data_IF_419968221606
#
_entry.id   IF_419968221606
#
_cell.length_a   1.000
_cell.length_b   1.000
_cell.length_c   1.000
_cell.angle_alpha   90.00
_cell.angle_beta   90.00
_cell.angle_gamma   90.00
#
_symmetry.space_group_name_H-M   'P 1'
#
loop_
_entity.id
_entity.type
_entity.pdbx_description
1 polymer ?
#
# COMPACT_ATOMS: atom_id res chain seq x y z
N UNK A 1 -21.13 -6.77 -7.81
CA UNK A 1 -19.82 -7.02 -7.06
C UNK A 1 -19.33 -8.21 -6.61
N UNK A 2 -18.12 -8.89 -6.82
CA UNK A 2 -17.54 -10.64 -6.61
C UNK A 2 -18.83 -11.24 -7.69
N UNK A 3 -18.54 -12.75 -6.92
CA UNK A 3 -19.37 -13.64 -7.75
C UNK A 3 -20.21 -13.86 -6.04
N UNK A 4 -21.44 -13.43 -6.67
CA UNK A 4 -22.76 -13.80 -5.86
C UNK A 4 -22.67 -14.63 -4.11
N UNK A 5 -22.17 -15.83 -4.96
CA UNK A 5 -22.12 -17.54 -4.04
C UNK A 5 -20.01 -17.74 -4.00
N UNK A 6 -19.82 -16.95 -4.43
CA UNK A 6 -17.87 -16.95 -4.56
C UNK A 6 -17.64 -17.71 -2.92
N UNK A 7 -18.09 -17.03 -1.88
CA UNK A 7 -17.38 -17.02 -0.67
C UNK A 7 -18.13 -18.51 -0.42
N UNK A 8 -19.17 -19.08 -1.18
CA UNK A 8 -19.84 -20.53 -0.39
C UNK A 8 -18.79 -21.64 -1.07
N UNK A 9 -17.81 -21.08 -2.33
CA UNK A 9 -17.50 -21.81 -3.36
C UNK A 9 -15.97 -22.11 -3.50
N UNK A 10 -15.19 -21.02 -2.73
CA UNK A 10 -14.13 -20.53 -3.27
C UNK A 10 -13.35 -20.60 -1.58
N UNK A 11 -12.14 -21.22 -1.32
CA UNK A 11 -11.83 -21.96 -0.13
C UNK A 11 -11.06 -20.28 0.29
N UNK A 12 -10.53 -20.05 1.65
CA UNK A 12 -9.84 -18.79 1.97
C UNK A 12 -8.55 -19.24 1.52
N UNK A 13 -7.50 -18.47 0.77
CA UNK A 13 -6.11 -18.83 0.05
C UNK A 13 -5.22 -17.95 0.54
N UNK A 14 -4.45 -18.06 2.52
CA UNK A 14 -4.10 -17.00 2.56
C UNK A 14 -2.27 -17.01 1.72
N UNK A 15 -1.15 -15.80 1.60
CA UNK A 15 -0.03 -16.20 1.30
C UNK A 15 1.04 -17.01 1.71
N UNK A 16 1.36 -17.92 1.33
CA UNK A 16 2.31 -19.14 1.88
C UNK A 16 3.56 -18.76 1.62
N UNK A 17 4.97 -19.08 3.15
CA UNK A 17 5.88 -19.05 2.98
C UNK A 17 6.90 -19.95 2.37
N UNK A 18 7.92 -19.34 2.04
CA UNK A 18 9.06 -20.55 1.74
C UNK A 18 9.29 -21.48 2.64
N UNK A 19 10.03 -22.01 1.81
CA UNK A 19 10.74 -23.32 3.25
C UNK A 19 11.48 -22.89 4.30
N UNK A 20 11.54 -23.48 5.71
CA UNK A 20 12.29 -22.76 6.93
C UNK A 20 13.25 -23.06 6.25
N UNK A 21 13.72 -23.93 5.76
CA UNK A 21 15.28 -23.91 5.69
C UNK A 21 16.05 -22.96 4.28
N UNK A 22 15.19 -22.68 3.93
CA UNK A 22 15.41 -21.47 2.96
C UNK A 22 15.40 -20.02 3.34
N UNK A 23 14.42 -19.96 4.11
CA UNK A 23 14.26 -18.55 4.40
C UNK A 23 14.94 -18.06 5.68
N UNK A 24 15.89 -19.23 6.19
CA UNK A 24 16.91 -18.82 7.39
C UNK A 24 18.00 -18.76 7.14
N UNK A 25 18.10 -18.57 5.40
CA UNK A 25 19.70 -18.08 4.79
C UNK A 25 19.48 -17.05 4.29
N UNK A 26 18.69 -15.92 4.42
CA UNK A 26 18.80 -14.29 3.56
C UNK A 26 18.05 -13.94 4.54
N UNK A 27 17.70 -12.65 4.74
CA UNK A 27 17.00 -11.62 5.48
C UNK A 27 15.46 -10.91 4.18
N UNK A 28 15.83 -11.72 2.70
CA UNK A 28 15.08 -10.75 1.59
C UNK A 28 13.51 -11.37 2.31
N UNK A 29 12.25 -11.15 1.89
CA UNK A 29 11.13 -11.66 1.56
C UNK A 29 10.81 -12.56 1.17
N UNK A 30 10.11 -13.79 2.05
CA UNK A 30 9.82 -14.63 2.20
C UNK A 30 8.33 -15.43 1.64
N UNK A 31 7.59 -14.19 1.52
CA UNK A 31 6.14 -14.68 1.54
C UNK A 31 5.88 -14.41 0.01
N UNK A 32 5.28 -15.45 -0.27
CA UNK A 32 4.95 -15.92 -1.61
C UNK A 32 4.12 -14.93 -2.27
N UNK A 33 3.99 -14.54 -3.03
CA UNK A 33 2.57 -13.62 -3.76
C UNK A 33 2.02 -14.69 -4.41
N UNK A 34 0.46 -14.74 -4.12
CA UNK A 34 -0.46 -15.49 -5.20
C UNK A 34 -0.35 -14.99 -6.45
N UNK A 35 -0.92 -15.77 -7.37
CA UNK A 35 -1.02 -15.70 -8.76
C UNK A 35 -2.28 -14.93 -9.28
N UNK A 36 -2.50 -14.09 -9.92
CA UNK A 36 -3.26 -13.12 -10.02
C UNK A 36 -4.73 -14.20 -10.28
N UNK A 37 -4.36 -15.23 -10.59
CA UNK A 37 -6.20 -16.16 -10.65
C UNK A 37 -6.45 -15.88 -9.19
N UNK A 38 -5.23 -16.77 -8.83
CA UNK A 38 -5.78 -16.62 -7.36
C UNK A 38 -6.39 -15.51 -6.78
N UNK A 39 -5.52 -14.45 -6.87
CA UNK A 39 -6.12 -13.34 -6.47
C UNK A 39 -7.62 -12.96 -6.82
N UNK A 40 -8.11 -13.25 -7.48
CA UNK A 40 -9.08 -13.04 -8.61
C UNK A 40 -10.02 -13.82 -7.89
N UNK A 41 -9.97 -15.55 -7.31
CA UNK A 41 -10.47 -15.96 -7.15
C UNK A 41 -11.02 -15.41 -5.43
N UNK A 42 -10.25 -15.02 -4.68
CA UNK A 42 -10.34 -14.14 -3.31
C UNK A 42 -10.97 -13.08 -3.13
N UNK A 43 -11.25 -11.89 -4.37
CA UNK A 43 -11.89 -11.02 -4.17
C UNK A 43 -13.10 -11.33 -4.94
N UNK A 44 -13.44 -12.56 -5.70
CA UNK A 44 -14.63 -13.39 -5.84
C UNK A 44 -15.48 -13.39 -4.36
N UNK A 45 -14.53 -14.08 -3.23
CA UNK A 45 -15.40 -14.25 -2.08
C UNK A 45 -16.42 -13.24 -1.43
N UNK A 46 -15.90 -11.69 -1.93
CA UNK A 46 -16.82 -10.08 -1.66
C UNK A 46 -18.09 -10.94 -1.85
N UNK A 47 -18.92 -10.74 -0.93
CA UNK A 47 -20.34 -10.53 -0.59
C UNK A 47 -20.82 -9.55 -1.42
N UNK A 48 -20.24 -8.32 -1.40
CA UNK A 48 -21.10 -7.07 -1.83
C UNK A 48 -22.03 -7.03 -0.81
N UNK A 49 -21.61 -7.00 0.45
CA UNK A 49 -22.46 -6.56 1.79
C UNK A 49 -22.95 -4.81 1.53
N UNK A 50 -24.25 -4.57 1.91
CA UNK A 50 -24.93 -3.50 1.88
C UNK A 50 -24.21 -2.49 2.87
N UNK A 51 -24.00 -2.92 3.72
CA UNK A 51 -22.64 -2.36 4.66
C UNK A 51 -21.60 -3.08 4.54
N UNK A 52 -20.82 -2.42 3.91
CA UNK A 52 -19.17 -2.67 4.05
C UNK A 52 -18.25 -2.21 5.17
N UNK A 53 -18.57 -3.22 6.01
CA UNK A 53 -17.77 -2.91 7.18
C UNK A 53 -16.13 -3.20 7.20
N UNK A 54 -15.54 -3.78 6.13
CA UNK A 54 -14.20 -3.41 5.68
C UNK A 54 -13.87 -2.34 5.83
N UNK A 55 -14.78 -1.20 4.74
CA UNK A 55 -14.37 0.14 4.60
C UNK A 55 -14.29 0.82 6.31
N UNK A 56 -15.17 0.27 7.37
CA UNK A 56 -14.89 1.71 8.40
C UNK A 56 -13.95 0.35 9.29
N UNK A 57 -13.70 -0.82 9.13
CA UNK A 57 -12.32 -1.06 10.15
C UNK A 57 -10.96 -0.82 9.34
N UNK A 58 -11.07 -0.51 7.84
CA UNK A 58 -9.83 0.26 7.14
C UNK A 58 -9.38 1.87 7.72
N UNK A 59 -8.70 2.44 8.89
CA UNK A 59 -8.38 3.40 8.99
C UNK A 59 -8.27 4.61 8.25
N UNK A 60 -7.83 4.18 6.77
CA UNK A 60 -7.90 4.87 5.73
C UNK A 60 -9.18 5.45 5.19
N UNK A 61 -10.11 4.10 5.47
CA UNK A 61 -11.55 4.17 4.67
C UNK A 61 -11.50 3.26 2.91
N UNK A 62 -10.28 2.69 2.54
CA UNK A 62 -10.41 2.15 1.18
C UNK A 62 -11.73 2.27 0.71
N UNK A 63 -11.56 1.92 -0.27
CA UNK A 63 -13.29 1.40 -1.17
C UNK A 63 -12.77 -0.38 -1.92
N UNK A 64 -12.44 -0.92 -0.75
CA UNK A 64 -12.23 -2.50 -0.69
C UNK A 64 -12.95 -3.05 -1.64
N UNK A 65 -14.62 -3.54 -1.35
CA UNK A 65 -15.35 -4.48 -2.29
C UNK A 65 -14.88 -3.99 -3.75
N UNK A 66 -15.15 -2.84 -4.29
CA UNK A 66 -15.00 -1.32 -5.26
C UNK A 66 -13.21 -2.70 -6.40
N UNK A 67 -12.60 -2.36 -5.26
CA UNK A 67 -11.04 -2.86 -5.71
C UNK A 67 -10.80 -4.52 -6.08
N UNK A 68 -11.74 -5.23 -4.71
CA UNK A 68 -11.87 -6.69 -5.58
C UNK A 68 -12.58 -7.20 -6.27
N UNK A 69 -13.79 -6.33 -6.56
CA UNK A 69 -14.46 -6.55 -7.94
C UNK A 69 -13.61 -6.52 -9.19
N UNK A 70 -12.98 -5.26 -9.54
CA UNK A 70 -11.98 -5.18 -10.16
C UNK A 70 -10.94 -5.79 -10.71
N UNK A 71 -10.46 -6.71 -9.53
CA UNK A 71 -9.48 -7.72 -9.75
C UNK A 71 -9.79 -8.84 -10.13
N UNK A 72 -11.18 -9.16 -9.67
CA UNK A 72 -12.33 -10.33 -9.62
C UNK A 72 -12.66 -10.41 -11.63
N UNK A 73 -12.42 -9.65 -12.48
CA UNK A 73 -13.38 -8.58 -13.40
C UNK A 73 -11.58 -9.04 -14.23
N UNK A 74 -10.64 -8.99 -13.44
CA UNK A 74 -9.06 -8.62 -13.88
C UNK A 74 -8.99 -7.42 -14.45
N UNK A 75 -10.01 -6.31 -14.08
CA UNK A 75 -9.13 -5.19 -14.10
C UNK A 75 -8.50 -4.15 -13.11
N UNK A 76 -7.50 -4.54 -13.52
CA UNK A 76 -6.17 -4.50 -12.45
C UNK A 76 -5.87 -2.91 -12.32
N UNK A 77 -5.59 -2.48 -13.51
CA UNK A 77 -5.24 -0.62 -13.65
C UNK A 77 -6.24 -0.06 -13.52
N UNK A 78 -7.80 -0.31 -13.45
CA UNK A 78 -8.69 0.58 -12.53
C UNK A 78 -8.25 0.29 -11.01
N UNK A 79 -8.47 -0.85 -10.94
CA UNK A 79 -8.02 -1.06 -9.44
C UNK A 79 -6.90 -0.66 -8.75
N UNK A 80 -5.97 -0.46 -9.56
CA UNK A 80 -4.62 0.33 -8.82
C UNK A 80 -5.41 1.72 -8.83
N UNK A 81 -6.01 2.48 -9.59
CA UNK A 81 -6.46 3.83 -9.69
C UNK A 81 -7.44 3.96 -8.67
N UNK A 82 -8.31 3.17 -8.63
CA UNK A 82 -9.22 3.13 -7.48
C UNK A 82 -8.80 3.02 -5.87
N UNK A 83 -7.47 1.87 -5.75
CA UNK A 83 -6.61 2.06 -4.76
C UNK A 83 -6.10 2.88 -3.96
N UNK A 84 -5.22 3.89 -5.33
CA UNK A 84 -4.33 4.86 -4.72
C UNK A 84 -5.04 5.82 -4.55
N UNK A 85 -6.26 6.41 -5.14
CA UNK A 85 -7.56 7.36 -4.49
C UNK A 85 -7.77 7.43 -2.76
N UNK A 86 -7.14 6.36 -2.01
CA UNK A 86 -7.30 6.32 -0.77
C UNK A 86 -6.29 6.25 0.10
N UNK A 87 -5.24 5.44 -0.24
CA UNK A 87 -4.35 5.29 -0.18
C UNK A 87 -2.75 5.59 -0.79
N UNK A 88 -1.94 6.08 -0.04
CA UNK A 88 -0.33 7.20 -0.83
C UNK A 88 0.55 5.83 -0.89
N UNK A 89 0.26 4.85 -0.17
CA UNK A 89 1.48 3.13 -0.29
C UNK A 89 0.71 2.38 0.04
N UNK A 90 -0.18 1.57 -0.82
CA UNK A 90 -0.74 0.32 -1.14
C UNK A 90 0.41 -0.73 -0.99
N UNK A 91 1.61 -0.63 -1.09
CA UNK A 91 2.51 -1.86 -1.53
C UNK A 91 3.44 -1.58 0.30
N UNK A 92 3.20 -0.82 0.59
CA UNK A 92 3.29 -0.91 2.46
C UNK A 92 2.42 -1.48 3.40
N UNK A 93 1.01 -1.26 3.19
CA UNK A 93 -0.21 -1.64 4.24
C UNK A 93 -0.61 -2.95 3.79
N UNK A 94 0.09 -3.16 2.53
CA UNK A 94 -0.29 -4.50 1.76
C UNK A 94 0.55 -5.26 2.41
N UNK A 95 1.71 -5.12 3.20
CA UNK A 95 2.79 -5.90 3.52
C UNK A 95 2.59 -6.40 4.88
N UNK A 96 2.46 -4.82 5.76
CA UNK A 96 3.36 -4.88 6.99
C UNK A 96 1.54 -4.44 8.15
N UNK A 97 0.76 -4.14 7.27
CA UNK A 97 -0.90 -3.67 7.62
C UNK A 97 -1.42 -4.92 8.43
N UNK A 98 -1.55 -5.02 10.05
CA UNK A 98 -2.46 -6.37 11.13
C UNK A 98 -3.80 -6.67 10.12
N UNK A 99 -4.43 -5.75 9.18
CA UNK A 99 -5.68 -6.01 8.06
C UNK A 99 -6.73 -6.08 9.30
N UNK A 100 -7.39 -4.47 9.87
CA UNK A 100 -8.08 -4.53 10.89
C UNK A 100 -9.41 -5.02 9.74
N UNK A 101 -9.67 -4.45 8.30
CA UNK A 101 -10.31 -4.45 7.51
C UNK A 101 -11.37 -6.17 7.18
N UNK A 102 -10.09 -6.85 7.32
CA UNK A 102 -10.05 -8.57 6.96
C UNK A 102 -10.69 -9.36 8.38
N UNK A 103 -10.66 -8.47 10.06
CA UNK A 103 -11.03 -8.52 11.06
C UNK A 103 -12.61 -8.26 11.00
N UNK A 104 -12.81 -6.91 10.85
CA UNK A 104 -14.39 -6.27 10.46
C UNK A 104 -15.10 -6.82 9.16
N UNK A 105 -14.79 -8.07 8.38
CA UNK A 105 -15.61 -8.45 7.15
C UNK A 105 -16.62 -8.83 7.69
N UNK A 106 -17.74 -8.56 7.19
CA UNK A 106 -18.94 -9.37 7.56
C UNK A 106 -19.24 -10.80 6.94
N UNK A 107 -18.37 -11.44 6.22
CA UNK A 107 -17.87 -12.67 6.05
C UNK A 107 -17.03 -13.24 7.14
N UNK A 108 -16.30 -12.67 7.81
CA UNK A 108 -15.77 -13.48 9.01
C UNK A 108 -16.86 -13.95 10.56
N UNK A 109 -17.57 -13.23 10.15
CA UNK A 109 -18.51 -13.46 11.56
C UNK A 109 -18.91 -14.96 11.39
N UNK A 110 -19.33 -15.72 10.70
CA UNK A 110 -19.73 -17.24 9.68
C UNK A 110 -18.69 -17.85 9.10
N UNK A 111 -18.10 -17.10 8.66
CA UNK A 111 -16.64 -18.12 8.03
C UNK A 111 -15.42 -17.53 7.96
N UNK A 112 -14.27 -17.61 7.02
CA UNK A 112 -13.40 -16.88 6.66
C UNK A 112 -13.21 -15.84 6.12
N UNK A 113 -12.65 -14.83 6.32
CA UNK A 113 -12.80 -13.19 5.91
C UNK A 113 -11.91 -13.59 4.31
N UNK A 114 -12.56 -12.41 3.13
CA UNK A 114 -11.66 -12.01 2.49
C UNK A 114 -10.62 -12.03 2.18
N UNK A 115 -9.18 -12.15 1.70
CA UNK A 115 -7.92 -12.08 1.71
C UNK A 115 -7.39 -10.84 1.22
N UNK A 116 -8.68 -9.53 1.56
CA UNK A 116 -8.08 -8.15 1.47
C UNK A 116 -6.76 -7.64 1.54
N UNK A 117 -5.71 -7.59 2.60
CA UNK A 117 -4.53 -7.26 2.48
C UNK A 117 -3.68 -8.18 1.12
N UNK A 118 -3.95 -9.10 1.49
CA UNK A 118 -3.15 -9.88 -0.43
C UNK A 118 -3.43 -9.24 -1.35
N UNK A 119 -5.00 -9.13 -1.76
CA UNK A 119 -5.16 -8.65 -3.28
C UNK A 119 -4.55 -7.14 -2.84
N UNK A 120 -5.06 -6.06 -1.77
CA UNK A 120 -4.04 -4.97 -2.04
C UNK A 120 -2.89 -4.81 -2.02
N UNK A 121 -1.97 -5.96 -1.68
CA UNK A 121 -0.21 -6.17 -1.99
C UNK A 121 -0.27 -6.30 -3.41
N UNK A 122 -1.27 -7.33 -3.71
CA UNK A 122 -1.06 -7.50 -5.57
C UNK A 122 -1.53 -6.66 -5.98
N UNK A 123 -2.68 -5.78 -5.87
CA UNK A 123 -2.45 -4.93 -6.95
C UNK A 123 -1.05 -3.77 -6.91
N UNK A 124 -0.69 -3.74 -5.73
CA UNK A 124 0.11 -2.89 -5.65
C UNK A 124 1.44 -3.14 -6.22
N UNK A 125 1.87 -4.08 -6.46
CA UNK A 125 2.72 -4.90 -7.09
C UNK A 125 2.76 -4.67 -8.38
N UNK A 126 1.49 -5.08 -9.00
CA UNK A 126 1.29 -5.53 -10.16
C UNK A 126 1.14 -3.94 -10.68
N UNK A 127 0.49 -2.69 -10.09
CA UNK A 127 0.82 -1.41 -10.42
C UNK A 127 2.07 -1.03 -10.83
N UNK A 128 3.62 -1.59 -10.33
CA UNK A 128 4.73 -1.07 -10.32
C UNK A 128 5.32 -2.07 -11.42
N UNK A 129 4.90 -3.11 -11.17
CA UNK A 129 5.71 -4.29 -12.70
C UNK A 129 5.12 -3.74 -13.96
N UNK A 130 3.94 -2.88 -14.12
CA UNK A 130 2.93 -2.91 -15.31
C UNK A 130 3.35 -1.32 -15.69
N UNK A 131 4.37 -0.37 -14.94
CA UNK A 131 4.66 0.84 -14.53
C UNK A 131 3.63 1.67 -15.11
N UNK A 132 2.25 1.46 -14.42
CA UNK A 132 0.93 2.23 -13.83
C UNK A 132 1.28 3.52 -12.65
N UNK A 133 2.25 3.44 -11.67
CA UNK A 133 2.70 4.27 -10.73
C UNK A 133 3.52 5.17 -11.56
N UNK A 134 3.24 6.17 -12.12
CA UNK A 134 4.34 7.12 -12.66
C UNK A 134 4.43 8.45 -11.54
N UNK A 135 5.27 9.27 -11.81
CA UNK A 135 5.18 11.10 -11.52
C UNK A 135 3.97 11.60 -11.84
N UNK A 136 3.36 12.28 -10.62
CA UNK A 136 2.13 13.07 -10.85
C UNK A 136 2.57 14.38 -10.36
N UNK A 137 3.39 15.15 -11.13
CA UNK A 137 3.88 16.37 -10.90
C UNK A 137 2.67 17.54 -10.94
N UNK A 138 2.49 18.44 -10.61
CA UNK A 138 1.75 19.89 -10.52
C UNK A 138 1.52 20.55 -11.91
N UNK A 139 0.52 20.72 -12.13
CA UNK A 139 0.39 21.61 -13.99
C UNK A 139 1.04 22.89 -13.25
N UNK A 140 0.39 23.48 -12.19
CA UNK A 140 0.53 24.92 -11.62
C UNK A 140 1.12 24.80 -10.19
N UNK A 141 2.11 26.37 -10.10
CA UNK A 141 2.84 26.15 -8.83
C UNK A 141 2.08 26.75 -8.06
N UNK A 142 1.38 26.66 -6.70
CA UNK A 142 0.75 27.75 -5.87
C UNK A 142 1.89 29.12 -5.44
N UNK A 143 2.74 28.70 -5.26
CA UNK A 143 3.64 29.48 -4.39
C UNK A 143 4.23 29.98 -3.05
N UNK A 144 3.73 28.61 -2.86
CA UNK A 144 3.65 27.76 -1.20
C UNK A 144 4.66 27.19 -1.00
N UNK A 145 5.19 27.33 0.09
CA UNK A 145 7.09 26.64 0.63
C UNK A 145 6.24 26.48 1.84
N UNK A 146 6.29 24.73 1.73
CA UNK A 146 5.76 23.91 3.04
C UNK A 146 7.11 23.04 3.25
N UNK A 147 7.38 23.23 4.94
CA UNK A 147 8.70 22.31 5.32
C UNK A 147 7.50 20.84 6.28
N UNK A 148 7.78 19.80 5.80
CA UNK A 148 7.47 18.73 6.66
C UNK A 148 8.98 18.16 7.47
N UNK A 149 8.49 17.92 8.77
CA UNK A 149 9.83 17.45 9.70
C UNK A 149 9.59 15.99 10.12
N UNK A 150 10.26 14.82 9.63
CA UNK A 150 10.54 13.22 9.54
C UNK A 150 9.66 12.93 8.17
N UNK A 151 10.59 12.11 8.05
CA UNK A 151 10.17 11.49 6.49
C UNK A 151 9.54 9.53 6.27
N UNK A 152 8.94 9.29 8.23
CA UNK A 152 7.90 8.38 7.79
C UNK A 152 6.86 8.36 7.06
N UNK A 153 5.89 7.82 7.35
CA UNK A 153 4.83 7.17 6.58
C UNK A 153 3.64 8.73 6.64
N UNK A 154 3.22 9.25 7.31
CA UNK A 154 2.95 10.40 7.66
C UNK A 154 3.42 11.78 7.00
N UNK A 155 4.79 11.69 7.36
CA UNK A 155 5.07 12.83 6.88
C UNK A 155 5.39 12.79 4.99
N UNK A 156 5.63 11.14 4.40
CA UNK A 156 6.01 11.13 3.21
C UNK A 156 4.22 11.39 2.67
N UNK A 157 3.10 10.97 3.01
CA UNK A 157 1.91 10.62 2.41
C UNK A 157 1.19 12.25 2.34
N UNK A 158 1.70 13.58 3.29
CA UNK A 158 1.73 14.53 3.63
C UNK A 158 2.45 15.43 2.44
N UNK A 159 3.70 15.19 2.21
CA UNK A 159 4.36 15.66 1.59
C UNK A 159 4.07 15.10 -0.16
N UNK A 160 3.94 14.11 -0.54
CA UNK A 160 3.32 13.52 -1.92
C UNK A 160 1.91 14.37 -1.95
N UNK A 161 0.68 14.73 -1.90
CA UNK A 161 0.03 15.05 -1.61
C UNK A 161 -0.10 16.31 -1.92
N UNK A 162 0.83 17.15 -1.06
CA UNK A 162 0.69 18.30 -0.80
C UNK A 162 2.05 18.96 -2.58
N UNK A 163 2.77 18.12 -2.46
CA UNK A 163 3.84 18.38 -3.81
C UNK A 163 2.47 18.55 -5.37
N UNK A 164 1.53 17.42 -5.32
CA UNK A 164 0.74 17.33 -6.30
C UNK A 164 -0.24 18.26 -6.41
N UNK A 165 -0.18 19.10 -5.37
CA UNK A 165 -1.72 20.52 -5.63
C UNK A 165 -0.72 21.53 -5.76
N UNK A 166 0.83 21.40 -5.79
CA UNK A 166 1.51 22.80 -6.84
C UNK A 166 2.57 23.33 -5.67
N UNK A 167 2.54 22.81 -4.12
CA UNK A 167 3.07 23.57 -3.58
C UNK A 167 4.79 22.97 -3.48
N UNK A 168 5.52 23.85 -2.80
CA UNK A 168 7.36 23.65 -3.22
C UNK A 168 7.31 23.30 -1.98
N UNK A 169 7.74 21.79 -1.57
CA UNK A 169 7.74 20.70 -0.34
C UNK A 169 9.33 20.01 0.06
N UNK A 170 9.40 20.64 1.36
CA UNK A 170 10.57 20.13 1.55
C UNK A 170 10.43 19.16 3.08
N UNK A 171 10.76 18.50 3.16
CA UNK A 171 11.05 17.22 3.53
C UNK A 171 12.18 17.02 4.55
N UNK A 172 12.36 17.39 6.19
CA UNK A 172 13.95 17.59 6.91
C UNK A 172 13.58 16.04 7.37
N UNK A 173 14.80 15.25 7.44
CA UNK A 173 14.97 14.25 7.90
C UNK A 173 16.24 13.82 9.08
N UNK A 174 16.11 13.39 9.80
CA UNK A 174 17.21 13.45 10.95
C UNK A 174 18.24 12.06 10.18
N UNK A 175 17.84 11.06 9.74
CA UNK A 175 18.66 9.61 9.10
C UNK A 175 19.09 10.30 7.99
N UNK A 176 20.19 9.42 7.49
CA UNK A 176 20.73 9.66 6.49
C UNK A 176 20.05 9.18 5.05
N UNK A 177 18.87 8.60 5.51
CA UNK A 177 17.71 8.18 4.30
C UNK A 177 16.48 8.34 4.79
N UNK A 178 15.60 8.69 3.69
CA UNK A 178 14.46 8.96 3.63
C UNK A 178 13.38 7.15 4.58
N UNK A 179 12.21 7.40 4.93
CA UNK A 179 11.14 6.63 5.45
C UNK A 179 11.14 6.23 6.89
N UNK A 180 11.62 6.71 7.72
CA UNK A 180 11.56 6.38 9.26
C UNK A 180 11.60 5.20 9.81
N UNK A 181 10.35 4.64 10.33
CA UNK A 181 10.57 3.19 10.82
C UNK A 181 10.20 2.12 9.80
N UNK A 182 9.86 2.85 8.37
CA UNK A 182 9.73 1.42 7.58
C UNK A 182 10.87 0.84 6.97
N UNK A 183 11.94 2.05 7.22
CA UNK A 183 13.40 1.77 6.97
C UNK A 183 14.29 1.50 7.93
N UNK A 184 14.21 1.96 9.05
CA UNK A 184 15.21 1.79 10.07
C UNK A 184 14.70 0.73 11.19
N UNK A 185 13.08 0.33 11.26
CA UNK A 185 12.63 -0.35 12.46
C UNK A 185 12.16 -1.55 11.67
N UNK A 186 11.31 -1.68 10.44
CA UNK A 186 10.71 -2.91 10.02
C UNK A 186 12.14 -4.00 9.42
N UNK A 187 12.23 -4.88 9.25
CA UNK A 187 13.13 -5.57 8.93
C UNK A 187 12.81 -6.32 7.25
N UNK A 188 13.69 -6.75 6.73
CA UNK A 188 13.66 -6.86 5.12
C UNK A 188 12.59 -7.78 4.88
N UNK A 189 12.99 -9.17 5.67
CA UNK A 189 12.05 -10.16 5.40
C UNK A 189 10.46 -10.12 5.70
N UNK A 190 10.46 -8.74 6.61
CA UNK A 190 8.88 -8.75 5.99
C UNK A 190 8.51 -7.51 5.13
N UNK A 191 9.16 -6.36 4.44
CA UNK A 191 9.35 -5.34 3.81
C UNK A 191 10.50 -5.09 3.54
N UNK A 192 11.02 -5.41 2.02
CA UNK A 192 12.62 -4.88 1.43
C UNK A 192 12.40 -3.38 1.32
N UNK A 193 13.60 -2.49 1.24
CA UNK A 193 13.98 -1.19 1.46
C UNK A 193 13.48 -0.32 -0.04
N UNK A 194 14.21 -1.40 -1.22
CA UNK A 194 13.56 -1.02 -2.31
C UNK A 194 12.21 -0.45 -2.87
N UNK A 195 11.04 -0.72 -1.92
CA UNK A 195 9.75 -0.41 -2.14
C UNK A 195 9.89 1.08 -1.56
N UNK A 196 10.41 1.16 -0.60
CA UNK A 196 10.89 2.69 0.20
C UNK A 196 11.62 3.74 -1.21
N UNK A 197 12.26 3.29 -1.34
CA UNK A 197 13.12 3.69 -2.97
C UNK A 197 12.17 4.37 -3.66
N UNK A 198 11.97 3.08 -4.35
CA UNK A 198 10.73 3.32 -5.80
C UNK A 198 10.37 4.38 -5.46
N UNK A 199 9.35 4.76 -4.07
CA UNK A 199 8.95 5.84 -3.86
C UNK A 199 9.17 7.01 -2.93
N UNK A 200 10.47 7.44 -2.62
CA UNK A 200 11.06 8.37 -2.79
C UNK A 200 11.20 8.72 -3.94
N UNK A 201 12.00 8.29 -5.10
CA UNK A 201 12.50 8.59 -6.03
C UNK A 201 11.42 8.81 -7.32
N UNK A 202 9.86 8.04 -6.82
CA UNK A 202 8.85 8.91 -7.48
C UNK A 202 8.12 10.07 -6.99
N UNK A 203 8.27 10.73 -5.64
CA UNK A 203 8.02 11.75 -4.85
C UNK A 203 9.00 12.66 -5.10
N UNK A 204 10.54 12.57 -5.41
CA UNK A 204 11.27 13.27 -6.27
C UNK A 204 11.12 13.81 -7.14
N UNK A 205 10.76 13.16 -8.22
CA UNK A 205 10.44 13.34 -9.95
C UNK A 205 8.51 14.11 -9.68
N UNK A 206 8.05 13.84 -8.36
CA UNK A 206 7.04 14.82 -8.86
C UNK A 206 7.25 16.15 -7.78
N UNK A 207 8.57 16.24 -7.71
CA UNK A 207 9.05 18.50 -6.92
C UNK A 207 9.25 18.14 -5.40
N UNK A 208 8.96 16.85 -4.88
CA UNK A 208 9.31 16.46 -3.13
C UNK A 208 11.22 17.19 -3.04
N UNK A 209 11.80 17.73 -2.25
CA UNK A 209 12.68 18.19 -1.84
C UNK A 209 13.07 17.39 -0.44
N UNK A 210 14.31 16.21 -0.40
CA UNK A 210 14.50 15.67 0.58
C UNK A 210 15.82 16.12 1.49
N UNK A 211 16.06 16.89 2.38
CA UNK A 211 17.35 17.34 2.92
C UNK A 211 17.32 16.08 4.58
N UNK A 212 18.17 15.22 4.10
CA UNK A 212 18.81 14.24 5.11
C UNK A 212 19.89 14.53 6.03
N UNK A 213 20.13 13.86 6.87
CA UNK A 213 21.20 14.36 7.97
C UNK A 213 20.65 15.62 8.93
N UNK A 214 19.47 16.03 8.52
CA UNK A 214 19.20 17.76 9.45
C UNK A 214 18.03 16.91 10.24
N UNK A 215 18.44 17.08 11.69
CA UNK A 215 18.17 17.43 12.96
C UNK A 215 17.42 18.99 14.06
N UNK A 216 16.10 19.05 13.11
CA UNK A 216 15.39 20.23 13.35
C UNK A 216 14.97 20.38 14.93
N UNK A 217 15.65 21.49 15.54
CA UNK A 217 15.73 22.33 16.64
C UNK A 217 17.38 21.90 16.98
N UNK A 218 18.00 21.21 16.64
CA UNK A 218 19.64 21.20 16.84
C UNK A 218 20.33 21.43 15.73
N UNK A 219 20.34 21.17 14.41
CA UNK A 219 20.81 21.40 13.44
C UNK A 219 20.51 22.76 12.98
N UNK A 220 21.56 23.89 12.45
CA UNK A 220 21.13 25.32 11.95
C UNK A 220 21.06 25.75 10.90
#
# INVERSE_FOLDING_TARGET
MGKITGFLEIERQDRPYAPVDERLKHFREFVIAPSDVELGKQGARCMDCGIPYCHTGCPINNQIPDWNDLVYHGDWEEAAKNLHSTNNFPEFTGRICPAPCEASCTLNLEDTPVTIKSIECGIADKAWENGWIVPEPPEHKTGKRIAIVGSGPAGLAAAQQLARVGHDVHVFERQASPGGLLRYGIPDFKMEKHLIERRVAQMEAEGVTFHCGVNVGVDK
#
